data_IF_711408415878
#
_entry.id   IF_711408415878
#
_cell.length_a   1.000
_cell.length_b   1.000
_cell.length_c   1.000
_cell.angle_alpha   90.00
_cell.angle_beta   90.00
_cell.angle_gamma   90.00
#
_symmetry.space_group_name_H-M   'P 1'
#
loop_
_entity.id
_entity.type
_entity.pdbx_description
1 polymer ?
#
# COMPACT_ATOMS: atom_id res chain seq x y z
N UNK A 1 -9.79 7.98 15.14
CA UNK A 1 -9.56 7.36 13.61
C UNK A 1 -8.67 5.95 13.88
N UNK A 2 -9.22 5.05 12.92
CA UNK A 2 -8.06 3.86 12.69
C UNK A 2 -8.23 3.79 11.75
N UNK A 3 -6.48 3.22 11.81
CA UNK A 3 -6.22 3.04 9.91
C UNK A 3 -6.09 1.25 10.22
N UNK A 4 -6.50 0.66 9.09
CA UNK A 4 -5.96 -0.75 8.54
C UNK A 4 -4.92 -0.12 7.48
N UNK A 5 -3.56 -1.49 8.12
CA UNK A 5 -2.23 -0.89 7.42
C UNK A 5 -2.16 -2.52 7.24
N UNK A 6 -2.11 -3.07 5.84
CA UNK A 6 -1.57 -3.69 5.13
C UNK A 6 0.27 -4.14 4.75
N UNK A 7 0.78 -5.16 4.60
CA UNK A 7 1.75 -5.32 3.75
C UNK A 7 2.53 -6.81 3.94
N UNK A 8 3.21 -7.52 2.24
CA UNK A 8 3.74 -8.23 2.57
C UNK A 8 3.19 -9.95 2.31
N UNK A 9 2.14 -9.99 3.06
CA UNK A 9 1.38 -11.00 3.25
C UNK A 9 -0.39 -10.74 3.14
N UNK A 10 -1.00 -11.23 2.38
CA UNK A 10 -3.23 -10.81 2.32
C UNK A 10 -3.21 -11.59 3.78
N UNK A 11 -3.68 -11.51 4.06
CA UNK A 11 -4.44 -11.83 5.57
C UNK A 11 -6.20 -12.80 4.94
N UNK A 12 -6.10 -13.81 5.30
CA UNK A 12 -7.20 -14.38 4.78
C UNK A 12 -8.68 -13.58 5.48
N UNK A 13 -8.61 -13.46 6.67
CA UNK A 13 -9.52 -12.57 7.30
C UNK A 13 -10.13 -11.62 6.47
N UNK A 14 -9.28 -10.49 6.18
CA UNK A 14 -9.33 -9.57 5.19
C UNK A 14 -9.59 -9.72 3.53
N UNK A 15 -9.82 -11.39 2.99
CA UNK A 15 -10.36 -11.69 1.67
C UNK A 15 -11.47 -12.89 2.06
N UNK A 16 -10.47 -14.07 2.10
CA UNK A 16 -11.45 -15.20 2.05
C UNK A 16 -12.30 -15.21 2.71
N UNK A 17 -12.42 -15.01 4.01
CA UNK A 17 -12.88 -14.62 5.39
C UNK A 17 -13.49 -13.49 5.82
N UNK A 18 -13.66 -12.64 4.71
CA UNK A 18 -14.00 -11.32 4.98
C UNK A 18 -15.43 -10.91 5.60
N UNK A 19 -15.13 -10.34 7.18
CA UNK A 19 -16.47 -9.91 7.44
C UNK A 19 -15.92 -8.19 8.06
N UNK A 20 -16.46 -7.47 7.39
CA UNK A 20 -17.36 -6.26 7.41
C UNK A 20 -17.04 -5.69 9.27
N UNK A 21 -18.16 -6.90 10.00
CA UNK A 21 -18.15 -6.62 11.78
C UNK A 21 -16.79 -6.44 12.26
N UNK A 22 -15.76 -7.52 11.76
CA UNK A 22 -14.60 -7.88 13.04
C UNK A 22 -14.00 -6.60 12.76
N UNK A 23 -14.14 -5.82 11.63
CA UNK A 23 -12.93 -4.44 11.56
C UNK A 23 -13.89 -2.85 11.77
N UNK A 24 -14.52 -2.94 12.91
CA UNK A 24 -15.40 -1.51 12.99
C UNK A 24 -14.58 -0.55 12.64
N UNK A 25 -15.28 0.56 12.18
CA UNK A 25 -14.33 1.77 12.50
C UNK A 25 -13.46 2.46 11.48
N UNK A 26 -12.93 1.61 10.55
CA UNK A 26 -11.78 2.01 9.94
C UNK A 26 -12.44 3.22 9.01
N UNK A 27 -10.86 4.33 9.04
CA UNK A 27 -10.78 5.54 8.26
C UNK A 27 -10.52 5.71 7.24
N UNK A 28 -9.01 4.60 6.74
CA UNK A 28 -8.04 4.58 5.84
C UNK A 28 -7.32 3.29 5.98
N UNK A 29 -7.32 3.16 4.47
CA UNK A 29 -5.95 1.43 4.48
C UNK A 29 -5.19 2.23 4.04
N UNK A 30 -3.76 1.64 4.87
CA UNK A 30 -2.24 1.99 4.32
C UNK A 30 -2.19 0.65 3.61
N UNK A 31 -0.90 0.42 2.50
CA UNK A 31 -0.54 -0.47 2.26
C UNK A 31 0.99 -0.50 2.03
N UNK A 32 1.95 -0.90 3.00
CA UNK A 32 3.33 -1.18 2.51
C UNK A 32 3.85 -2.03 1.68
N UNK A 33 3.05 -2.44 0.63
CA UNK A 33 3.62 -3.23 -0.77
C UNK A 33 3.65 -4.90 -0.56
N UNK A 34 4.06 -5.38 -1.54
CA UNK A 34 4.29 -6.88 -1.62
C UNK A 34 3.34 -7.54 -1.36
N UNK A 35 1.69 -6.79 -2.68
CA UNK A 35 0.43 -7.36 -1.97
C UNK A 35 -0.07 -7.49 -3.55
N UNK A 36 -1.03 -8.11 -3.31
CA UNK A 36 -1.44 -8.18 -5.25
C UNK A 36 -2.53 -6.82 -5.45
N UNK A 37 -2.49 -6.44 -6.45
CA UNK A 37 -3.41 -5.51 -6.92
C UNK A 37 -4.85 -5.45 -6.94
N UNK A 38 -5.30 -6.62 -6.68
CA UNK A 38 -7.17 -7.01 -6.53
C UNK A 38 -7.06 -7.14 -5.12
N UNK A 39 -6.21 -7.56 -4.57
CA UNK A 39 -6.67 -7.80 -2.80
C UNK A 39 -6.97 -5.99 -2.15
N UNK A 40 -5.67 -5.37 -2.52
CA UNK A 40 -5.88 -3.76 -2.52
C UNK A 40 -7.33 -3.21 -2.44
N UNK A 41 -7.86 -3.38 -4.02
CA UNK A 41 -9.00 -2.98 -4.67
C UNK A 41 -10.17 -3.36 -4.06
N UNK A 42 -10.11 -4.64 -3.75
CA UNK A 42 -10.86 -5.50 -3.18
C UNK A 42 -11.02 -4.66 -1.54
N UNK A 43 -10.33 -4.61 -0.80
CA UNK A 43 -9.91 -3.76 0.67
C UNK A 43 -10.76 -2.60 0.39
N UNK A 44 -10.03 -1.99 -0.19
CA UNK A 44 -10.87 -0.20 -1.04
C UNK A 44 -12.67 -0.30 -1.05
N UNK A 45 -12.83 -1.40 -1.76
CA UNK A 45 -14.43 -1.42 -2.18
C UNK A 45 -15.21 -1.92 -0.77
N UNK A 46 -14.68 -2.81 -0.31
CA UNK A 46 -15.48 -3.38 0.76
C UNK A 46 -15.70 -2.39 2.17
N UNK A 47 -14.29 -2.30 2.59
CA UNK A 47 -14.30 -0.66 3.84
C UNK A 47 -15.11 0.23 3.30
N UNK A 48 -14.94 0.69 1.69
CA UNK A 48 -15.41 2.17 1.34
C UNK A 48 -14.76 3.25 2.31
N UNK A 49 -13.24 2.74 1.90
CA UNK A 49 -12.18 4.02 2.48
C UNK A 49 -11.38 4.40 1.39
N UNK A 50 -10.44 5.53 1.32
CA UNK A 50 -9.14 5.54 0.96
C UNK A 50 -8.03 4.78 1.17
N UNK A 51 -7.70 4.83 0.11
CA UNK A 51 -5.81 3.48 0.27
C UNK A 51 -5.24 4.22 -0.42
N UNK A 52 -3.97 4.69 0.73
CA UNK A 52 -3.04 5.06 0.16
C UNK A 52 -1.82 3.99 0.51
N UNK A 53 -1.06 3.94 -0.67
CA UNK A 53 -0.48 2.58 -0.85
C UNK A 53 1.02 3.11 -1.76
N UNK A 54 2.08 2.32 -1.35
CA UNK A 54 3.76 2.14 -1.81
C UNK A 54 3.59 1.15 -2.09
N UNK A 55 4.53 0.47 -3.15
CA UNK A 55 4.92 -0.53 -3.89
C UNK A 55 5.85 -1.24 -3.29
N UNK A 56 6.07 -2.37 -2.84
CA UNK A 56 6.84 -3.17 -2.63
C UNK A 56 7.90 -3.45 -3.71
N UNK A 57 8.67 -4.15 -3.31
CA UNK A 57 10.36 -4.90 -4.30
C UNK A 57 9.37 -5.59 -5.29
N UNK A 58 8.21 -6.67 -5.15
CA UNK A 58 7.97 -7.69 -5.91
C UNK A 58 6.39 -7.44 -6.49
N UNK A 59 6.06 -5.94 -6.44
CA UNK A 59 5.38 -4.96 -6.83
C UNK A 59 5.25 -4.71 -8.86
N UNK A 60 5.97 -5.31 -8.89
CA UNK A 60 6.24 -4.92 -10.66
C UNK A 60 5.02 -5.10 -11.17
N UNK A 61 4.08 -6.11 -11.45
CA UNK A 61 2.78 -5.87 -12.45
C UNK A 61 2.08 -5.26 -11.85
N UNK A 62 2.13 -3.97 -11.12
CA UNK A 62 1.29 -2.69 -10.41
C UNK A 62 1.90 -1.57 -11.58
N UNK A 63 2.74 -1.72 -12.44
CA UNK A 63 2.84 -0.47 -14.03
C UNK A 63 1.88 -1.01 -15.06
N UNK A 64 1.57 -2.64 -14.51
CA UNK A 64 0.44 -2.56 -15.80
C UNK A 64 -1.04 -2.69 -15.37
N UNK A 65 -1.26 -2.95 -13.81
CA UNK A 65 -2.29 -3.67 -13.52
C UNK A 65 -2.18 -3.24 -12.08
N UNK A 66 -1.83 -1.41 -11.90
CA UNK A 66 -2.40 -1.14 -10.40
C UNK A 66 -3.50 -1.20 -9.78
N UNK A 67 -3.54 -1.50 -8.34
CA UNK A 67 -4.98 -1.57 -7.58
C UNK A 67 -5.57 -0.03 -8.17
N UNK A 68 -6.80 -0.66 -8.69
CA UNK A 68 -8.00 0.47 -8.79
C UNK A 68 -8.50 1.96 -7.50
N UNK A 69 -8.33 2.48 -7.60
CA UNK A 69 -9.07 3.91 -6.83
C UNK A 69 -7.62 4.25 -5.92
N UNK A 70 -6.97 3.36 -5.48
CA UNK A 70 -5.75 3.23 -4.57
C UNK A 70 -4.92 4.53 -5.46
N UNK A 71 -4.60 5.22 -4.16
CA UNK A 71 -3.03 6.31 -4.54
C UNK A 71 -2.08 5.72 -4.29
N UNK A 72 -0.98 5.58 -5.52
CA UNK A 72 0.35 5.81 -4.78
C UNK A 72 0.92 6.82 -4.07
N UNK A 73 1.43 6.57 -3.13
CA UNK A 73 2.24 7.36 -2.16
C UNK A 73 3.76 7.77 -2.34
N UNK A 74 4.24 6.75 -3.35
CA UNK A 74 6.09 7.30 -3.29
C UNK A 74 6.56 8.60 -3.70
N UNK A 75 7.20 8.87 -2.81
CA UNK A 75 7.85 10.50 -3.06
C UNK A 75 6.90 11.29 -2.30
N UNK A 76 5.65 11.12 -2.22
CA UNK A 76 4.75 12.40 -1.65
C UNK A 76 4.53 12.19 0.06
N UNK A 77 4.05 13.17 0.19
CA UNK A 77 3.86 13.40 1.70
C UNK A 77 2.30 14.08 1.77
N UNK A 78 1.53 12.72 1.78
CA UNK A 78 0.01 12.96 2.21
C UNK A 78 -0.59 13.82 3.64
N UNK A 79 -1.38 14.49 3.60
CA UNK A 79 -2.15 14.57 4.88
C UNK A 79 -3.65 14.15 4.78
N UNK A 80 -4.02 13.31 6.05
CA UNK A 80 -5.32 12.79 6.10
C UNK A 80 -5.55 12.94 8.01
N UNK A 81 -6.70 13.80 7.51
CA UNK A 81 -7.41 14.10 8.88
C UNK A 81 -6.55 14.94 9.69
N UNK A 82 -5.31 15.93 9.20
CA UNK A 82 -4.36 16.16 10.40
C UNK A 82 -3.00 15.44 10.50
N UNK A 83 -3.43 14.41 9.96
CA UNK A 83 -1.56 13.14 10.06
C UNK A 83 -1.16 13.24 9.02
N UNK A 84 0.23 13.53 8.67
CA UNK A 84 0.97 13.57 7.59
C UNK A 84 1.38 12.36 7.69
N UNK A 85 1.87 11.92 6.04
CA UNK A 85 1.76 10.52 6.04
C UNK A 85 3.00 10.16 4.90
N UNK A 86 4.18 9.64 4.98
CA UNK A 86 5.18 9.88 3.48
C UNK A 86 5.36 8.49 3.47
N UNK A 87 5.52 7.95 1.66
CA UNK A 87 5.40 6.85 1.19
C UNK A 87 7.02 7.12 0.50
N UNK A 88 7.72 5.81 0.95
CA UNK A 88 8.83 5.51 0.36
C UNK A 88 8.84 3.90 -0.34
N UNK A 89 8.63 3.46 -1.60
CA UNK A 89 8.26 2.46 -2.15
C UNK A 89 9.80 1.72 -2.79
N UNK A 90 9.49 0.36 -2.51
CA UNK A 90 10.92 -0.67 -2.90
C UNK A 90 11.69 -1.25 -2.13
N UNK A 91 13.00 -1.44 -2.15
CA UNK A 91 13.69 -1.93 -1.39
C UNK A 91 14.97 -1.48 -1.63
N UNK A 92 16.10 -1.75 -0.32
CA UNK A 92 17.55 -1.60 -0.71
C UNK A 92 17.70 -2.55 -2.17
N UNK A 93 18.80 -1.88 -2.90
CA UNK A 93 19.50 -2.53 -4.35
C UNK A 93 20.35 -4.00 -3.62
N UNK A 94 19.85 -5.07 -4.24
CA UNK A 94 20.42 -6.20 -3.76
C UNK A 94 20.30 -7.39 -4.91
N UNK A 95 19.74 -6.71 -6.24
CA UNK A 95 19.85 -7.82 -6.92
C UNK A 95 19.15 -7.13 -8.42
N UNK A 96 18.85 -6.13 -8.64
CA UNK A 96 18.09 -5.48 -10.03
C UNK A 96 16.93 -6.03 -10.38
N UNK A 97 16.08 -7.02 -9.24
CA UNK A 97 15.14 -7.69 -10.54
C UNK A 97 13.53 -7.30 -10.08
N UNK A 98 13.81 -6.44 -9.26
CA UNK A 98 12.44 -5.86 -8.62
C UNK A 98 12.62 -4.12 -8.31
N UNK A 99 11.59 -3.52 -7.80
CA UNK A 99 11.60 -2.30 -7.55
C UNK A 99 12.39 -1.97 -5.93
N UNK A 100 14.06 -1.65 -6.89
CA UNK A 100 14.68 -1.67 -6.53
C UNK A 100 15.56 -0.23 -6.21
N UNK A 101 16.20 0.33 -5.38
CA UNK A 101 17.05 1.38 -5.01
C UNK A 101 18.21 1.49 -4.13
N UNK A 102 19.10 2.25 -4.93
CA UNK A 102 20.60 2.32 -4.14
C UNK A 102 20.24 3.22 -2.96
N UNK A 103 21.11 3.42 -1.81
CA UNK A 103 21.07 4.85 -0.86
C UNK A 103 21.23 6.33 -1.69
N UNK A 104 22.01 6.36 -2.74
CA UNK A 104 21.63 7.58 -3.27
C UNK A 104 20.36 8.11 -4.13
N UNK A 105 19.62 6.97 -4.75
CA UNK A 105 18.37 6.84 -5.51
C UNK A 105 17.32 7.10 -4.33
N UNK A 106 16.96 6.52 -3.28
CA UNK A 106 16.33 6.59 -1.95
C UNK A 106 16.74 7.78 -1.97
N UNK A 107 17.98 8.26 -1.18
CA UNK A 107 17.94 10.20 -0.85
C UNK A 107 17.73 10.91 -2.09
N UNK A 108 17.71 10.86 -3.37
CA UNK A 108 16.94 11.96 -3.56
C UNK A 108 15.65 11.53 -4.18
N UNK A 109 14.57 11.04 -3.04
CA UNK A 109 13.12 10.88 -3.39
C UNK A 109 12.30 12.25 -2.39
N UNK A 110 13.05 12.65 -1.20
CA UNK A 110 12.80 13.27 -0.32
C UNK A 110 13.32 14.22 -0.09
#
# INVERSE_FOLDING_TARGET
MKFLVVGDKEEPLLYDYFDKSRFPGIDLILSTGDLRPGYLSFLMTMFNKPLYYVRGNHDIIYKEKPPKGGRNIDGQIVTYKGVRILGLEGSMWYGGRGIEYTDIEMRWKV
#
